data_IF_155070121507
#
_entry.id   IF_155070121507
#
_cell.length_a   1.000
_cell.length_b   1.000
_cell.length_c   1.000
_cell.angle_alpha   90.00
_cell.angle_beta   90.00
_cell.angle_gamma   90.00
#
_symmetry.space_group_name_H-M   'P 1'
#
loop_
_entity.id
_entity.type
_entity.pdbx_description
1 polymer ?
#
# COMPACT_ATOMS: atom_id res chain seq x y z
N UNK A 1 22.54 1.08 -7.29
CA UNK A 1 21.45 1.71 -7.22
C UNK A 1 20.49 2.04 -8.18
N UNK A 2 18.94 2.66 -7.84
CA UNK A 2 18.08 2.75 -8.39
C UNK A 2 17.37 0.96 -8.30
N UNK A 3 18.36 -0.05 -7.56
CA UNK A 3 17.42 -1.25 -6.77
C UNK A 3 16.74 -1.58 -5.56
N UNK A 4 16.38 -0.43 -5.05
CA UNK A 4 15.67 -0.74 -3.91
C UNK A 4 14.48 -0.39 -3.67
N UNK A 5 13.70 -1.04 -3.14
CA UNK A 5 12.03 -0.89 -3.36
C UNK A 5 12.01 0.03 -1.42
N UNK A 6 10.81 0.76 -1.63
CA UNK A 6 10.78 1.12 -0.49
C UNK A 6 8.85 0.97 0.15
N UNK A 7 8.89 0.54 1.09
CA UNK A 7 7.51 0.81 1.79
C UNK A 7 7.25 1.66 2.74
N UNK A 8 5.88 1.82 3.03
CA UNK A 8 5.81 2.61 4.34
C UNK A 8 4.25 2.25 4.85
N UNK A 9 3.85 2.62 6.02
CA UNK A 9 2.97 2.30 6.79
C UNK A 9 2.32 3.65 7.38
N UNK A 10 1.44 3.98 6.56
CA UNK A 10 0.87 5.60 6.57
C UNK A 10 -0.14 5.98 7.59
N UNK A 11 -0.61 6.30 8.66
CA UNK A 11 -1.57 6.34 9.40
C UNK A 11 -2.02 8.05 9.08
N UNK A 12 -3.53 7.59 8.63
CA UNK A 12 -4.01 8.97 7.93
C UNK A 12 -4.61 10.14 8.99
N UNK A 13 -4.70 9.04 10.12
CA UNK A 13 -5.27 10.19 11.76
C UNK A 13 -4.15 10.81 12.09
N UNK A 14 -3.04 10.44 11.83
CA UNK A 14 -1.87 10.80 12.84
C UNK A 14 -0.99 11.97 11.64
N UNK A 15 -2.12 11.49 10.41
CA UNK A 15 -0.63 12.11 9.44
C UNK A 15 0.80 11.89 9.11
N UNK A 16 0.76 10.66 9.51
CA UNK A 16 2.33 10.38 9.84
C UNK A 16 2.51 8.85 9.50
N UNK A 17 4.06 8.65 8.92
CA UNK A 17 4.49 7.25 8.31
C UNK A 17 5.15 6.52 10.18
N UNK A 18 4.31 5.48 10.13
CA UNK A 18 4.62 4.78 11.48
C UNK A 18 5.85 4.34 11.54
N UNK A 19 6.02 3.61 9.81
CA UNK A 19 7.20 2.44 10.25
C UNK A 19 7.57 2.57 8.46
N UNK A 20 9.15 2.53 7.65
CA UNK A 20 9.03 2.13 6.73
C UNK A 20 10.13 1.46 6.38
N UNK A 21 10.29 0.65 5.38
CA UNK A 21 11.93 -0.02 4.73
C UNK A 21 11.88 0.32 3.35
N UNK A 22 13.21 -0.42 3.57
CA UNK A 22 13.86 -0.61 2.31
C UNK A 22 14.42 -1.80 2.49
N UNK A 23 14.18 -2.12 1.27
CA UNK A 23 14.82 -3.86 0.78
C UNK A 23 14.87 -3.93 -0.83
N UNK A 24 15.89 -4.45 -0.99
CA UNK A 24 16.05 -5.27 -2.68
C UNK A 24 14.49 -6.05 -3.32
N UNK A 25 13.71 -6.58 -2.45
CA UNK A 25 12.74 -7.17 -3.05
C UNK A 25 11.21 -6.79 -2.11
N UNK A 26 11.20 -6.25 -3.67
CA UNK A 26 9.29 -5.54 -2.82
C UNK A 26 8.65 -6.22 -1.71
N UNK A 27 8.74 -7.78 -2.06
CA UNK A 27 7.74 -8.48 -1.44
C UNK A 27 8.63 -8.75 0.28
N UNK A 28 9.60 -8.64 0.27
CA UNK A 28 10.47 -8.01 1.42
C UNK A 28 10.44 -6.81 2.33
N UNK A 29 9.69 -6.00 1.41
CA UNK A 29 9.64 -4.71 2.25
C UNK A 29 8.36 -5.07 3.16
N UNK A 30 6.80 -5.46 1.99
CA UNK A 30 6.30 -5.55 2.55
C UNK A 30 6.08 -6.84 3.79
N UNK A 31 7.10 -7.75 4.05
CA UNK A 31 6.94 -8.79 5.02
C UNK A 31 7.52 -7.60 5.71
N UNK A 32 8.74 -7.38 5.80
CA UNK A 32 8.94 -6.64 7.11
C UNK A 32 8.35 -5.54 7.55
N UNK A 33 6.97 -4.45 6.89
CA UNK A 33 6.30 -3.60 7.31
C UNK A 33 5.16 -4.76 8.58
N UNK A 34 4.93 -5.96 8.01
CA UNK A 34 3.82 -6.88 8.47
C UNK A 34 4.79 -7.25 10.18
N UNK A 35 5.66 -7.96 9.89
CA UNK A 35 6.37 -8.65 11.03
C UNK A 35 6.32 -6.97 12.06
N UNK A 36 6.52 -5.69 11.47
CA UNK A 36 6.69 -4.68 12.59
C UNK A 36 5.56 -4.11 13.29
N UNK A 37 4.12 -4.50 12.08
CA UNK A 37 2.97 -4.04 12.97
C UNK A 37 2.45 -5.37 13.82
N UNK A 38 3.20 -6.32 13.12
CA UNK A 38 2.34 -7.42 14.64
C UNK A 38 3.14 -7.59 15.96
N UNK A 39 4.76 -6.82 15.38
CA UNK A 39 5.76 -6.66 16.95
C UNK A 39 4.90 -5.61 17.46
N UNK A 40 4.59 -4.74 17.12
CA UNK A 40 3.82 -3.26 18.08
C UNK A 40 2.65 -3.02 18.30
N UNK A 41 1.52 -4.53 18.03
CA UNK A 41 0.16 -4.17 18.08
C UNK A 41 -0.38 -3.05 17.56
N UNK A 42 -0.06 -2.97 16.11
CA UNK A 42 -0.51 -2.13 15.16
C UNK A 42 -2.02 -2.90 14.31
N UNK A 43 -2.64 -2.11 14.27
CA UNK A 43 -3.90 -2.27 12.97
C UNK A 43 -3.76 -1.73 11.57
N UNK A 44 -3.30 -2.25 11.16
CA UNK A 44 -3.27 -2.26 9.62
C UNK A 44 -4.41 -2.02 8.92
N UNK A 45 -5.59 -1.85 9.46
CA UNK A 45 -6.77 -1.92 8.64
C UNK A 45 -6.88 -0.36 9.58
N UNK A 46 -6.76 0.26 9.78
CA UNK A 46 -6.75 1.77 10.09
C UNK A 46 -5.19 2.50 9.25
N UNK A 47 -4.99 1.88 8.24
CA UNK A 47 -3.64 2.45 7.90
C UNK A 47 -3.44 2.58 6.21
N UNK A 48 -2.68 3.25 5.63
CA UNK A 48 -2.43 2.61 4.05
C UNK A 48 -0.94 2.42 4.29
N UNK A 49 -1.29 1.50 2.91
CA UNK A 49 0.28 1.14 2.76
C UNK A 49 1.14 1.60 1.42
N UNK A 50 1.99 2.28 1.29
CA UNK A 50 2.92 3.41 0.39
C UNK A 50 4.27 2.48 -0.36
N UNK A 51 3.75 2.22 -1.50
CA UNK A 51 5.15 1.63 -2.02
C UNK A 51 5.43 2.32 -3.43
N UNK A 52 6.75 2.05 -3.46
CA UNK A 52 7.63 2.88 -4.80
C UNK A 52 7.56 1.75 -5.96
N UNK A 53 7.52 0.38 -5.54
CA UNK A 53 7.16 -0.52 -6.87
C UNK A 53 5.41 -0.27 -7.19
N UNK A 54 5.81 -1.14 -8.81
CA UNK A 54 4.41 -1.18 -9.54
C UNK A 54 3.36 -2.31 -8.39
N UNK A 55 2.28 -1.53 -8.85
CA UNK A 55 1.00 -2.44 -7.84
C UNK A 55 0.69 -4.11 -8.71
N UNK A 56 1.23 -4.86 -8.63
CA UNK A 56 0.62 -6.02 -8.78
C UNK A 56 -0.26 -7.17 -8.01
N UNK A 57 -0.25 -8.22 -8.63
CA UNK A 57 -1.36 -8.86 -8.17
C UNK A 57 -0.89 -9.29 -7.02
N UNK A 58 -0.07 -10.06 -6.90
CA UNK A 58 0.73 -10.94 -5.86
C UNK A 58 1.43 -9.81 -4.50
N UNK A 59 1.52 -8.60 -4.83
CA UNK A 59 1.56 -7.51 -3.64
C UNK A 59 0.54 -7.27 -3.34
N UNK A 60 -0.26 -7.11 -4.59
CA UNK A 60 -1.59 -7.07 -3.82
C UNK A 60 -2.41 -7.72 -2.67
N UNK A 61 -2.08 -8.91 -2.99
CA UNK A 61 -2.62 -10.12 -2.21
C UNK A 61 -2.00 -10.18 -0.86
N UNK A 62 -0.63 -9.85 -1.05
CA UNK A 62 0.29 -9.81 0.43
C UNK A 62 -0.43 -8.48 1.19
N UNK A 63 0.06 -7.68 0.50
CA UNK A 63 -1.46 -6.51 1.20
C UNK A 63 -2.63 -6.81 1.95
N UNK A 64 -3.51 -7.38 0.83
CA UNK A 64 -4.78 -8.13 1.76
C UNK A 64 -4.61 -8.62 2.75
N UNK A 65 -3.63 -9.58 2.77
CA UNK A 65 -3.53 -10.43 3.96
C UNK A 65 -2.89 -10.03 5.25
N UNK A 66 -2.23 -9.11 4.90
CA UNK A 66 -1.67 -8.09 6.06
C UNK A 66 -2.58 -7.16 6.96
N UNK A 67 -3.72 -7.07 6.05
CA UNK A 67 -4.73 -6.18 6.22
C UNK A 67 -4.51 -4.50 6.03
N UNK A 68 -4.19 -4.88 5.06
CA UNK A 68 -4.25 -3.02 4.60
C UNK A 68 -5.59 -2.78 3.41
N UNK A 69 -5.76 -1.81 3.96
CA UNK A 69 -7.61 -1.44 3.04
C UNK A 69 -7.20 -0.70 1.80
N UNK A 70 -6.25 0.23 1.39
CA UNK A 70 -5.53 1.21 0.65
C UNK A 70 -4.23 0.76 0.50
N UNK A 71 -3.96 1.06 -1.34
CA UNK A 71 -2.55 0.31 -1.63
C UNK A 71 -2.36 1.79 -1.87
N UNK A 72 -1.35 2.54 -2.16
CA UNK A 72 -0.56 3.84 -2.46
C UNK A 72 0.56 3.17 -3.16
N UNK A 73 0.53 3.41 -4.96
CA UNK A 73 1.72 2.87 -5.56
C UNK A 73 2.40 4.74 -5.63
N UNK A 74 3.81 4.42 -5.89
CA UNK A 74 4.16 6.21 -7.21
C UNK A 74 3.92 5.42 -8.49
N UNK A 75 4.14 4.20 -8.81
CA UNK A 75 4.01 3.42 -10.24
C UNK A 75 2.82 3.44 -10.62
N UNK A 76 3.32 2.25 -11.89
CA UNK A 76 1.44 1.93 -12.49
C UNK A 76 1.25 0.65 -11.26
N UNK A 77 -0.35 0.14 -11.90
CA UNK A 77 -1.07 -0.99 -11.13
C UNK A 77 -1.23 -2.07 -12.51
N UNK A 78 -1.41 -3.13 -12.62
CA UNK A 78 -1.85 -4.33 -13.24
C UNK A 78 -3.14 -4.57 -13.42
N UNK A 79 -3.45 -4.33 -15.05
CA UNK A 79 -4.84 -5.31 -14.99
C UNK A 79 -5.45 -6.18 -13.52
N UNK A 80 -4.72 -7.04 -13.23
CA UNK A 80 -4.95 -8.33 -12.39
C UNK A 80 -4.86 -7.77 -11.13
N UNK A 81 -3.83 -6.67 -10.69
CA UNK A 81 -3.92 -5.80 -9.06
C UNK A 81 -5.10 -5.18 -9.27
N UNK A 82 -6.01 -4.38 -10.22
CA UNK A 82 -6.89 -3.39 -10.32
C UNK A 82 -8.12 -4.47 -10.23
N UNK A 83 -8.06 -5.73 -10.58
CA UNK A 83 -9.38 -6.59 -10.75
C UNK A 83 -9.62 -6.88 -9.04
N UNK A 84 -8.49 -7.76 -8.75
CA UNK A 84 -8.55 -8.01 -7.12
C UNK A 84 -9.05 -6.89 -6.40
N UNK A 85 -7.95 -5.57 -6.38
CA UNK A 85 -8.71 -4.86 -5.61
C UNK A 85 -10.08 -4.06 -5.48
N UNK A 86 -10.46 -4.45 -7.01
CA UNK A 86 -12.11 -4.03 -6.92
C UNK A 86 -12.58 -5.21 -5.96
N UNK A 87 -12.64 -6.98 -5.89
CA UNK A 87 -13.25 -7.35 -5.69
C UNK A 87 -12.97 -7.09 -4.05
N UNK A 88 -11.87 -7.06 -3.45
CA UNK A 88 -11.79 -7.07 -2.18
C UNK A 88 -12.02 -6.11 -1.36
N UNK A 89 -12.76 -4.90 -2.45
CA UNK A 89 -12.74 -3.68 -1.66
C UNK A 89 -11.48 -2.96 -1.28
N UNK A 90 -10.65 -3.06 -2.34
CA UNK A 90 -9.11 -2.48 -1.35
C UNK A 90 -9.25 -0.68 -2.47
N UNK A 91 -8.90 -0.27 -2.15
CA UNK A 91 -8.39 1.14 -2.51
C UNK A 91 -7.37 1.22 -2.83
N UNK A 92 -7.08 1.77 -4.03
CA UNK A 92 -5.75 1.49 -5.28
C UNK A 92 -5.79 3.03 -5.82
N UNK A 93 -4.36 3.50 -5.25
CA UNK A 93 -4.13 4.71 -6.11
C UNK A 93 -2.75 4.56 -6.94
N UNK A 94 -2.41 4.83 -7.67
CA UNK A 94 -0.99 5.00 -8.76
C UNK A 94 -0.47 6.58 -9.04
N UNK A 95 0.81 6.17 -9.56
CA UNK A 95 1.18 7.25 -10.02
C UNK A 95 1.36 9.10 -9.03
N UNK A 96 1.19 8.24 -7.47
CA UNK A 96 1.43 9.33 -6.33
C UNK A 96 2.48 10.30 -6.77
N UNK A 97 2.35 11.35 -6.98
CA UNK A 97 3.65 12.25 -6.86
C UNK A 97 3.01 13.76 -5.87
N UNK A 98 4.06 14.55 -5.72
CA UNK A 98 3.63 15.79 -4.99
C UNK A 98 2.04 15.95 -4.85
N UNK A 99 1.39 16.28 -5.79
CA UNK A 99 -0.41 16.64 -5.56
C UNK A 99 -0.69 16.27 -6.95
N UNK A 100 -0.58 15.04 -7.40
CA UNK A 100 -1.13 14.36 -7.97
C UNK A 100 -1.22 13.05 -7.96
N UNK A 101 -2.33 12.47 -8.04
CA UNK A 101 -2.30 10.59 -8.08
C UNK A 101 -3.50 10.65 -9.34
N UNK A 102 -3.46 9.01 -9.52
CA UNK A 102 -4.56 8.63 -10.58
C UNK A 102 -5.04 7.37 -9.63
N UNK A 103 -6.65 7.86 -9.18
CA UNK A 103 -7.58 6.67 -8.10
C UNK A 103 -7.87 5.78 -9.41
N UNK A 104 -7.58 4.51 -9.18
CA UNK A 104 -7.88 3.08 -9.59
C UNK A 104 -8.72 3.14 -9.34
N UNK A 105 -9.66 2.74 -8.09
CA UNK A 105 -10.65 2.09 -7.58
C UNK A 105 -10.34 2.62 -6.02
N UNK A 106 -11.90 2.65 -5.83
CA UNK A 106 -12.20 3.45 -4.21
C UNK A 106 -13.86 3.18 -3.78
N UNK A 107 -14.15 1.52 -4.01
CA UNK A 107 -15.11 0.74 -4.02
C UNK A 107 -15.93 1.56 -2.45
N UNK A 108 -15.12 1.60 -1.50
CA UNK A 108 -15.57 1.92 -0.08
C UNK A 108 -15.40 3.32 0.04
N UNK A 109 -15.07 4.52 -0.99
CA UNK A 109 -15.12 5.76 -0.82
C UNK A 109 -14.47 6.61 0.35
N UNK A 110 -13.21 5.22 0.55
CA UNK A 110 -12.51 6.06 1.56
C UNK A 110 -11.67 7.18 1.33
N UNK A 111 -10.92 7.60 -0.06
CA UNK A 111 -9.98 9.02 -0.49
C UNK A 111 -10.99 10.05 0.28
N UNK A 112 -12.32 10.00 -0.27
CA UNK A 112 -13.30 11.07 0.10
C UNK A 112 -13.05 11.46 1.95
N UNK A 113 -13.26 10.70 2.84
CA UNK A 113 -12.79 10.20 3.88
C UNK A 113 -11.72 11.05 4.56
N UNK A 114 -10.53 10.83 3.76
CA UNK A 114 -9.39 11.28 4.23
C UNK A 114 -9.06 12.60 3.75
#
# INVERSE_FOLDING_TARGET
TGCFHRAGIYAPEKKTFLFAAEDIGRHNCLDRLAGWALNNSVNLRATALFVSARATASLLQKALKAGFPLLVSRSATTSKALELAEKNDMTLLGFVREKRFTLFTDTQNRIASY
#
